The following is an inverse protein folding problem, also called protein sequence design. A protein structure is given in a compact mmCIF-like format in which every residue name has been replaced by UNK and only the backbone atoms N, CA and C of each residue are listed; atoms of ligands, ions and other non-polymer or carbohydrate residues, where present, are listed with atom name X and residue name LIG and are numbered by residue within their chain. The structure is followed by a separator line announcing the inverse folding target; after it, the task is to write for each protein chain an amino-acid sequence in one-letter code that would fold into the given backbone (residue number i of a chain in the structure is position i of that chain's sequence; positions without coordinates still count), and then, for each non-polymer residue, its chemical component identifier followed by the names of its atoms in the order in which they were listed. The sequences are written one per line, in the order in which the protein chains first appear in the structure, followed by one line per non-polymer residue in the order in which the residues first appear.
data_IF_900862696110
#
_entry.id   IF_900862696110
#
_cell.length_a   1.000
_cell.length_b   1.000
_cell.length_c   1.000
_cell.angle_alpha   90.00
_cell.angle_beta   90.00
_cell.angle_gamma   90.00
#
_symmetry.space_group_name_H-M   'P 1'
#
loop_
_entity.id
_entity.type
_entity.pdbx_description
1 polymer ?
#
# COMPACT_ATOMS: atom_id res chain seq x y z
N UNK A 1 -1.18 -17.31 3.94
CA UNK A 1 0.12 -15.93 4.54
C UNK A 1 -0.35 -14.89 4.66
N UNK A 2 -1.13 -13.95 3.67
CA UNK A 2 -1.10 -12.49 3.58
C UNK A 2 -2.08 -12.25 5.15
N UNK A 3 -3.24 -12.48 5.00
CA UNK A 3 -4.43 -11.89 5.59
C UNK A 3 -3.91 -12.53 7.19
N UNK A 4 -3.43 -13.52 7.37
CA UNK A 4 -3.24 -14.20 8.94
C UNK A 4 -2.14 -13.65 9.53
N UNK A 5 -1.05 -13.20 8.21
CA UNK A 5 0.40 -12.72 8.61
C UNK A 5 0.16 -11.11 8.94
N UNK A 6 -0.67 -10.25 7.72
CA UNK A 6 -1.15 -8.86 8.59
C UNK A 6 -1.62 -8.79 9.61
N UNK A 7 -2.72 -10.17 9.95
CA UNK A 7 -3.54 -9.27 11.40
C UNK A 7 -2.73 -10.05 12.35
N UNK A 8 -2.24 -11.12 12.48
CA UNK A 8 -1.19 -11.28 13.91
C UNK A 8 0.08 -10.63 14.16
N UNK A 9 0.83 -10.26 13.13
CA UNK A 9 1.37 -9.32 13.22
C UNK A 9 1.26 -8.20 13.61
N UNK A 10 0.17 -7.06 13.11
CA UNK A 10 -0.43 -6.49 13.67
C UNK A 10 -0.50 -6.61 15.14
N UNK A 11 -1.61 -7.34 15.41
CA UNK A 11 -1.65 -7.59 16.92
C UNK A 11 -0.64 -7.54 17.75
N UNK A 12 0.27 -8.34 17.51
CA UNK A 12 1.26 -8.46 18.45
C UNK A 12 2.15 -7.01 18.50
N UNK A 13 2.13 -6.35 17.43
CA UNK A 13 2.46 -4.85 17.59
C UNK A 13 2.03 -3.79 18.30
N UNK A 14 0.58 -3.96 18.41
CA UNK A 14 -0.56 -3.20 19.37
C UNK A 14 0.04 -2.70 21.02
N UNK A 15 0.68 -3.66 21.62
CA UNK A 15 0.84 -3.18 22.53
C UNK A 15 2.24 -2.13 22.89
N UNK A 16 3.15 -2.34 21.85
CA UNK A 16 3.95 -1.12 21.58
C UNK A 16 3.69 -0.08 21.11
N UNK A 17 2.49 -0.14 19.94
CA UNK A 17 2.26 1.28 18.89
C UNK A 17 1.08 1.77 20.19
N UNK A 18 0.94 1.34 21.57
CA UNK A 18 -0.06 1.70 22.42
C UNK A 18 1.37 2.80 23.15
N UNK A 19 2.30 1.96 23.75
CA UNK A 19 3.07 2.90 24.40
C UNK A 19 3.84 3.95 23.83
N UNK A 20 4.07 3.59 22.32
CA UNK A 20 4.70 4.61 21.26
C UNK A 20 3.53 6.04 21.42
N UNK A 21 2.36 5.89 20.91
CA UNK A 21 1.56 7.03 21.22
C UNK A 21 1.55 7.61 22.60
N UNK A 22 1.68 6.88 23.53
CA UNK A 22 1.61 7.26 25.05
C UNK A 22 2.76 8.41 25.18
N UNK A 23 3.80 7.92 24.39
CA UNK A 23 5.04 8.77 25.15
C UNK A 23 5.02 10.08 23.60
N UNK A 24 3.77 10.15 23.15
CA UNK A 24 3.54 11.23 22.21
C UNK A 24 4.46 11.26 20.69
N UNK A 25 4.39 9.95 20.18
CA UNK A 25 5.49 9.40 19.39
C UNK A 25 4.03 9.15 17.98
N UNK A 26 4.28 8.94 16.68
CA UNK A 26 2.95 9.02 15.76
C UNK A 26 3.59 7.52 14.77
N UNK A 27 2.78 6.26 15.94
CA UNK A 27 2.56 4.89 15.86
C UNK A 27 2.03 4.78 14.53
N UNK A 28 2.52 4.01 13.41
CA UNK A 28 1.93 3.79 12.50
C UNK A 28 1.60 2.14 11.77
N UNK A 29 1.23 1.64 11.55
CA UNK A 29 0.61 0.29 10.38
C UNK A 29 0.34 0.86 9.13
N UNK A 30 1.44 0.30 8.30
CA UNK A 30 1.02 0.94 6.43
C UNK A 30 1.63 -0.78 6.05
N UNK A 31 0.30 -1.21 5.33
CA UNK A 31 0.13 -2.36 4.84
C UNK A 31 0.04 -1.73 3.12
N UNK A 32 1.03 -2.88 2.08
CA UNK A 32 1.00 -3.07 1.01
C UNK A 32 -0.19 -3.89 0.37
N UNK A 33 -1.50 -3.33 0.45
CA UNK A 33 -3.05 -3.94 -0.36
C UNK A 33 -3.93 -3.19 -0.99
N UNK A 34 -4.20 -3.04 -1.81
CA UNK A 34 -5.34 -2.76 -2.67
C UNK A 34 -6.14 -1.99 -2.23
N UNK A 35 -6.85 -1.01 -2.39
CA UNK A 35 -8.04 -0.64 -2.24
C UNK A 35 -9.30 -1.34 -2.58
N UNK A 36 -10.41 -1.32 -1.87
CA UNK A 36 -11.57 -2.52 -1.78
C UNK A 36 -12.62 -2.44 -3.16
N UNK A 37 -12.80 -3.01 -3.69
CA UNK A 37 -13.51 -2.85 -4.72
C UNK A 37 -14.30 -4.39 -5.19
N UNK A 38 -15.66 -4.49 -5.01
CA UNK A 38 -16.56 -5.85 -5.23
C UNK A 38 -17.12 -5.81 -6.68
N UNK A 39 -16.55 -5.45 -7.54
CA UNK A 39 -16.28 -5.72 -8.99
C UNK A 39 -15.67 -6.80 -9.38
N UNK A 40 -16.25 -7.28 -9.92
CA UNK A 40 -16.23 -8.69 -10.48
C UNK A 40 -14.59 -9.25 -11.23
N UNK A 41 -14.42 -8.09 -12.13
CA UNK A 41 -13.42 -8.15 -12.91
C UNK A 41 -12.30 -8.35 -12.29
N UNK A 42 -12.09 -7.71 -11.00
CA UNK A 42 -10.94 -8.12 -9.93
C UNK A 42 -10.90 -9.24 -9.23
N UNK A 43 -11.65 -10.49 -9.56
CA UNK A 43 -12.21 -11.84 -8.77
C UNK A 43 -11.84 -13.11 -9.95
N UNK A 44 -12.07 -12.39 -11.50
CA UNK A 44 -11.91 -13.36 -12.45
C UNK A 44 -10.45 -13.28 -12.87
N UNK A 45 -10.40 -14.74 -12.81
CA UNK A 45 -9.34 -15.67 -12.88
C UNK A 45 -8.26 -15.53 -12.05
N UNK A 46 -8.77 -14.48 -10.93
CA UNK A 46 -7.59 -14.42 -9.82
C UNK A 46 -8.50 -14.30 -8.07
N UNK A 47 -8.95 -15.27 -7.95
CA UNK A 47 -9.83 -15.26 -6.72
C UNK A 47 -9.19 -15.55 -5.65
N UNK A 48 -8.33 -16.53 -5.67
CA UNK A 48 -7.47 -16.91 -4.42
C UNK A 48 -6.56 -15.39 -4.16
N UNK A 49 -5.84 -15.15 -5.28
CA UNK A 49 -4.89 -13.47 -4.67
C UNK A 49 -5.73 -12.33 -4.39
N UNK A 50 -7.11 -12.18 -4.82
CA UNK A 50 -8.40 -10.78 -4.38
C UNK A 50 -8.12 -11.30 -3.56
N UNK A 51 -9.02 -12.67 -2.88
CA UNK A 51 -9.07 -13.03 -1.68
C UNK A 51 -8.04 -12.80 -0.38
N UNK A 52 -7.17 -12.72 -0.94
CA UNK A 52 -5.69 -12.73 -0.36
C UNK A 52 -5.27 -11.34 -0.12
N UNK A 53 -5.10 -10.60 -0.66
CA UNK A 53 -4.94 -9.16 -0.85
C UNK A 53 -6.17 -8.06 -0.21
N UNK A 54 -7.48 -8.61 -0.52
CA UNK A 54 -8.55 -7.69 0.12
C UNK A 54 -8.81 -8.37 1.23
N UNK A 55 -7.77 -9.41 1.96
CA UNK A 55 -8.38 -9.51 3.38
C UNK A 55 -7.23 -8.77 4.46
N UNK A 56 -5.83 -8.48 3.67
CA UNK A 56 -5.13 -7.80 4.27
C UNK A 56 -5.63 -5.82 4.07
N UNK A 57 -6.19 -5.70 2.89
CA UNK A 57 -7.27 -4.35 3.19
C UNK A 57 -8.54 -4.42 4.09
N UNK A 58 -9.03 -5.44 4.66
CA UNK A 58 -9.90 -5.77 5.20
C UNK A 58 -9.72 -5.21 7.12
N UNK A 59 -8.35 -5.98 6.94
CA UNK A 59 -7.88 -5.52 8.44
C UNK A 59 -7.71 -4.49 8.53
N UNK A 60 -6.47 -3.73 7.50
CA UNK A 60 -6.48 -1.97 8.06
C UNK A 60 -8.03 -1.05 7.98
N UNK A 61 -8.57 -1.77 6.96
CA UNK A 61 -10.26 -1.37 7.08
C UNK A 61 -11.09 -1.34 8.51
N UNK A 62 -10.45 -2.46 9.63
CA UNK A 62 -11.15 -2.42 11.03
C UNK A 62 -10.10 -1.96 11.85
N UNK A 63 -9.22 -2.13 11.60
CA UNK A 63 -8.08 -2.10 12.89
C UNK A 63 -7.98 -0.25 12.63
N UNK A 64 -8.25 0.23 11.95
CA UNK A 64 -8.46 2.04 11.57
C UNK A 64 -9.18 2.29 12.38
N UNK A 65 -10.26 1.73 12.88
CA UNK A 65 -11.28 2.30 13.68
C UNK A 65 -11.10 1.64 14.59
N UNK A 66 -10.99 0.59 15.02
CA UNK A 66 -10.73 0.02 15.98
C UNK A 66 -9.74 0.76 17.51
N UNK A 67 -8.29 0.99 16.78
CA UNK A 67 -7.18 1.86 17.17
C UNK A 67 -7.02 3.42 16.83
N UNK A 68 -8.01 3.97 16.77
CA UNK A 68 -8.13 5.05 16.18
C UNK A 68 -8.26 6.42 17.53
N UNK A 69 -8.92 5.83 18.49
CA UNK A 69 -8.79 6.41 20.30
C UNK A 69 -7.64 6.32 20.88
N UNK A 70 -6.70 4.86 20.28
CA UNK A 70 -5.38 4.82 21.10
C UNK A 70 -4.20 5.98 20.39
N UNK A 71 -4.77 6.46 19.25
CA UNK A 71 -3.73 7.31 18.09
C UNK A 71 -2.62 6.68 17.25
N UNK A 72 -3.36 5.32 16.71
CA UNK A 72 -2.50 4.89 15.65
C UNK A 72 -3.20 4.48 14.73
N UNK A 73 -2.12 5.06 13.29
CA UNK A 73 -2.94 4.96 12.57
C UNK A 73 -2.64 3.24 12.03
N UNK A 74 -3.90 3.62 10.99
CA UNK A 74 -3.52 2.19 10.34
C UNK A 74 -4.00 2.07 8.24
N UNK A 75 -2.98 2.45 7.48
CA UNK A 75 -3.33 2.60 6.35
C UNK A 75 -2.42 1.37 5.16
N UNK A 76 -3.25 1.65 4.48
CA UNK A 76 -2.74 1.02 3.15
C UNK A 76 -2.06 1.86 1.86
N UNK A 77 -1.26 1.23 1.18
CA UNK A 77 -0.55 1.70 -0.39
C UNK A 77 -0.15 0.52 -0.85
N UNK A 78 -0.61 1.07 -2.12
CA UNK A 78 -1.00 0.29 -3.32
C UNK A 78 -0.17 0.94 -4.07
N UNK A 79 0.34 0.72 -5.33
CA UNK A 79 1.42 0.89 -6.36
C UNK A 79 -0.10 1.18 -7.76
N UNK A 80 0.16 2.56 -8.57
CA UNK A 80 -0.53 2.54 -9.61
C UNK A 80 -0.22 1.87 -10.65
N UNK A 81 1.06 1.44 -10.96
CA UNK A 81 1.62 0.96 -11.86
C UNK A 81 2.62 -0.30 -11.54
N UNK A 82 2.91 -1.50 -12.61
CA UNK A 82 3.12 -2.36 -11.81
C UNK A 82 4.69 -1.89 -11.46
N UNK A 83 5.63 -2.68 -10.43
CA UNK A 83 6.92 -2.32 -9.79
C UNK A 83 7.25 -3.94 -10.50
N UNK A 84 8.49 -3.15 -11.09
CA UNK A 84 9.76 -4.34 -10.72
C UNK A 84 10.00 -4.69 -10.24
N UNK A 85 10.00 -6.22 -9.81
CA UNK A 85 10.82 -6.81 -8.57
C UNK A 85 10.87 -8.46 -9.03
N UNK A 86 11.89 -9.36 -8.18
CA UNK A 86 11.99 -10.24 -8.61
C UNK A 86 10.66 -11.19 -8.91
N UNK A 87 9.32 -11.17 -8.26
CA UNK A 87 8.12 -10.96 -8.25
C UNK A 87 7.91 -11.42 -9.78
N UNK A 88 7.46 -10.33 -9.76
CA UNK A 88 6.88 -9.70 -11.03
C UNK A 88 7.46 -10.04 -12.03
N UNK A 89 9.06 -10.36 -12.45
CA UNK A 89 10.27 -11.16 -13.21
C UNK A 89 9.71 -12.86 -13.56
N UNK A 90 9.20 -13.21 -12.82
CA UNK A 90 8.82 -14.66 -12.83
C UNK A 90 7.34 -14.59 -13.22
N UNK A 91 6.97 -13.45 -13.91
CA UNK A 91 5.64 -14.21 -14.23
C UNK A 91 5.66 -14.35 -15.62
N UNK A 92 5.20 -14.81 -16.20
CA UNK A 92 5.34 -15.17 -18.16
C UNK A 92 4.94 -14.02 -19.02
N UNK A 93 5.42 -13.54 -19.70
CA UNK A 93 5.48 -12.81 -20.86
C UNK A 93 5.12 -10.92 -19.95
N UNK A 94 5.67 -10.59 -18.83
CA UNK A 94 5.57 -9.48 -18.20
C UNK A 94 6.68 -9.04 -18.87
N UNK A 95 6.68 -7.52 -19.10
CA UNK A 95 7.76 -6.63 -19.74
C UNK A 95 8.33 -5.63 -18.13
N UNK A 96 9.03 -5.91 -17.57
CA UNK A 96 9.98 -5.38 -16.60
C UNK A 96 9.86 -3.59 -17.05
N UNK A 97 10.29 -3.96 -18.70
CA UNK A 97 10.68 -2.68 -18.92
C UNK A 97 9.72 -1.55 -18.53
N UNK A 98 8.14 -2.14 -18.85
CA UNK A 98 7.15 -0.84 -18.68
C UNK A 98 6.90 -0.89 -17.11
N UNK A 99 7.25 -1.30 -16.21
CA UNK A 99 7.55 -1.13 -14.83
C UNK A 99 8.25 0.58 -14.21
N UNK A 100 8.06 0.65 -13.14
CA UNK A 100 8.33 1.70 -11.96
C UNK A 100 9.26 0.80 -11.16
N UNK A 101 10.63 1.66 -10.64
CA UNK A 101 11.04 0.89 -9.75
C UNK A 101 10.37 0.90 -8.44
N UNK A 102 11.03 0.25 -7.26
CA UNK A 102 10.59 0.13 -6.24
C UNK A 102 10.21 1.29 -4.98
N UNK A 103 11.16 2.45 -5.22
CA UNK A 103 11.68 3.80 -4.86
C UNK A 103 10.53 4.48 -4.70
N UNK A 104 9.36 4.51 -5.92
CA UNK A 104 8.32 5.07 -5.61
C UNK A 104 7.04 4.67 -4.77
N UNK A 105 7.58 3.23 -4.17
CA UNK A 105 6.54 3.40 -3.05
C UNK A 105 7.15 3.77 -2.06
N UNK A 106 8.83 3.17 -2.19
CA UNK A 106 9.43 4.00 -0.93
C UNK A 106 9.21 5.45 -0.51
N UNK A 107 9.44 6.18 -1.24
CA UNK A 107 9.18 7.75 -1.57
C UNK A 107 7.60 8.03 -0.90
N UNK A 108 6.45 7.21 -1.41
CA UNK A 108 4.79 7.37 -0.81
C UNK A 108 4.97 6.82 0.52
N UNK A 109 6.02 5.86 0.74
CA UNK A 109 5.79 5.27 2.34
C UNK A 109 6.07 5.89 3.45
N UNK A 110 7.55 6.81 2.78
CA UNK A 110 8.15 7.90 3.57
C UNK A 110 7.23 9.04 3.79
N UNK A 111 6.42 10.04 3.21
CA UNK A 111 5.09 10.60 2.79
C UNK A 111 4.22 10.13 3.90
N UNK A 112 3.81 9.34 3.93
CA UNK A 112 2.85 8.87 4.62
C UNK A 112 2.90 8.69 5.98
N UNK A 113 3.80 7.93 6.30
CA UNK A 113 4.61 7.59 7.52
C UNK A 113 4.76 9.27 8.32
N UNK A 114 5.30 9.98 7.79
CA UNK A 114 5.77 11.21 8.16
C UNK A 114 4.19 12.05 8.65
N UNK A 115 2.98 11.36 8.08
CA UNK A 115 1.64 12.13 8.58
C UNK A 115 1.69 12.08 10.25
N UNK A 116 0.44 13.00 10.33
CA UNK A 116 0.48 13.02 11.84
C UNK A 116 -0.77 11.36 11.94
N UNK A 117 -0.77 10.90 12.58
CA UNK A 117 -1.58 9.60 13.10
C UNK A 117 -3.02 10.03 13.40
N UNK A 118 -3.15 10.51 13.96
CA UNK A 118 -4.51 10.93 14.46
C UNK A 118 -5.09 11.78 13.48
N UNK A 119 -4.88 11.99 12.46
CA UNK A 119 -5.53 12.60 11.05
C UNK A 119 -5.49 11.91 9.95
N UNK A 120 -4.56 11.25 9.85
CA UNK A 120 -4.20 10.40 8.29
C UNK A 120 -3.98 8.25 9.04
N UNK A 121 -5.42 8.05 9.34
CA UNK A 121 -5.94 6.44 9.24
C UNK A 121 -6.68 6.42 8.17
N UNK A 122 -6.98 4.92 8.66
CA UNK A 122 -8.01 4.21 7.48
C UNK A 122 -8.24 4.53 6.18
N UNK A 123 -7.05 5.02 5.61
CA UNK A 123 -6.55 5.35 3.83
C UNK A 123 -6.35 4.20 3.21
N UNK A 124 -6.64 4.06 1.78
CA UNK A 124 -6.08 3.56 0.97
C UNK A 124 -5.43 4.26 -0.20
N UNK A 125 -4.07 4.41 0.02
CA UNK A 125 -3.40 5.28 -0.79
C UNK A 125 -2.87 4.68 -1.89
N UNK A 126 -2.76 5.35 -3.55
CA UNK A 126 -1.85 5.15 -4.46
C UNK A 126 -0.62 6.08 -4.41
N UNK A 127 0.18 5.15 -4.41
CA UNK A 127 1.54 5.94 -4.79
C UNK A 127 2.03 7.25 -5.07
N UNK A 128 1.17 7.45 -6.34
CA UNK A 128 1.40 8.72 -7.57
C UNK A 128 0.25 9.32 -7.03
N UNK A 129 -0.83 9.17 -6.12
CA UNK A 129 -1.39 10.57 -5.85
C UNK A 129 -0.97 11.11 -4.28
N UNK A 130 -0.48 10.16 -3.34
CA UNK A 130 0.65 10.41 -2.74
C UNK A 130 2.05 11.38 -2.78
N UNK A 131 2.57 11.26 -3.74
CA UNK A 131 3.62 12.04 -4.48
C UNK A 131 2.83 12.99 -4.84
N UNK A 132 1.73 13.27 -5.44
CA UNK A 132 1.10 14.79 -6.22
C UNK A 132 0.54 15.55 -4.74
N UNK A 133 0.04 15.10 -4.17
CA UNK A 133 -0.63 15.66 -2.96
C UNK A 133 1.41 16.38 -2.23
N UNK A 134 1.85 16.19 -2.47
CA UNK A 134 3.01 17.43 -1.64
C UNK A 134 3.89 17.52 -3.33
N UNK A 135 3.24 18.12 -4.30
CA UNK A 135 3.62 18.42 -5.55
C UNK A 135 4.36 17.77 -6.31
N UNK A 136 4.85 16.35 -5.96
CA UNK A 136 5.81 15.67 -6.78
C UNK A 136 5.27 15.05 -8.04
N UNK A 137 4.85 15.99 -9.25
CA UNK A 137 4.22 15.61 -10.41
C UNK A 137 4.98 14.52 -11.75
N UNK A 138 6.50 14.99 -11.45
CA UNK A 138 7.17 14.57 -12.20
C UNK A 138 7.99 13.35 -11.84
N UNK A 139 7.70 12.12 -12.38
CA UNK A 139 7.23 10.55 -12.05
C UNK A 139 8.27 10.02 -12.91
N UNK A 140 9.19 10.52 -14.26
CA UNK A 140 10.28 9.93 -14.49
C UNK A 140 11.16 8.99 -14.21
N UNK A 141 11.76 9.89 -12.74
CA UNK A 141 12.44 9.04 -12.15
C UNK A 141 12.71 7.90 -11.59
N UNK A 142 11.55 7.28 -11.70
CA UNK A 142 11.06 6.23 -11.15
C UNK A 142 10.82 5.04 -12.44
N UNK A 143 10.70 5.10 -13.35
CA UNK A 143 10.78 4.42 -15.11
C UNK A 143 12.15 3.31 -14.59
N UNK A 144 11.79 2.31 -14.97
CA UNK A 144 12.67 1.37 -15.08
C UNK A 144 13.41 1.71 -16.48
N UNK A 145 12.89 1.85 -17.51
CA UNK A 145 13.39 2.93 -18.69
C UNK A 145 13.25 3.95 -18.80
N UNK A 146 14.43 5.17 -18.85
CA UNK A 146 13.67 6.27 -18.81
C UNK A 146 13.02 6.71 -20.51
N UNK A 147 12.19 7.59 -19.93
CA UNK A 147 11.31 7.77 -21.02
C UNK A 147 10.43 6.73 -21.23
N UNK A 148 9.92 6.16 -20.68
CA UNK A 148 8.71 5.11 -20.74
C UNK A 148 7.10 5.94 -21.07
N UNK A 149 6.56 5.43 -21.55
CA UNK A 149 5.30 6.39 -21.20
C UNK A 149 3.93 5.55 -21.11
N UNK A 150 3.87 4.70 -22.16
CA UNK A 150 3.28 3.22 -21.58
C UNK A 150 3.16 2.68 -20.28
N UNK A 151 2.77 2.32 -19.16
CA UNK A 151 3.01 1.96 -18.12
C UNK A 151 2.61 0.94 -18.03
N UNK A 152 2.68 -0.76 -17.60
CA UNK A 152 1.86 -1.58 -17.36
C UNK A 152 0.83 -1.48 -15.68
N UNK A 153 -0.24 -0.89 -16.09
CA UNK A 153 -1.11 -0.66 -14.52
C UNK A 153 -1.10 -2.02 -14.10
N UNK A 154 -1.08 -1.54 -12.65
CA UNK A 154 -1.13 -3.00 -11.35
C UNK A 154 -2.65 -3.19 -11.27
N UNK A 155 -2.80 -4.58 -10.62
CA UNK A 155 -4.76 -4.38 -9.86
C UNK A 155 -4.92 -4.06 -9.29
N UNK A 156 -6.62 -3.96 -9.50
CA UNK A 156 -7.36 -3.29 -8.19
C UNK A 156 -7.36 -1.86 -8.72
N UNK A 157 -6.75 -1.28 -9.53
CA UNK A 157 -7.31 0.21 -10.09
C UNK A 157 -8.11 0.29 -11.22
N UNK A 158 -8.53 1.01 -11.32
CA UNK A 158 -10.03 1.42 -12.89
C UNK A 158 -9.09 2.52 -13.36
#
# INVERSE_FOLDING_TARGET
MNVRGTFLTSQAAIPYLRESAKAGRNPQILTLSPPLSMKAKWFKNHVAYTMAKYGMSMCVLGMSEEFKRDGIAVNALWPRTAIDTAALAMIPGVDTAACRTPEILSDAAYIILNRPAAESTGNFYVDDEVLASEGITDLDKYAVVPGTKDFLLDFFLD
#
